data_IF_957336084556
#
_entry.id   IF_957336084556
#
_cell.length_a   1.000
_cell.length_b   1.000
_cell.length_c   1.000
_cell.angle_alpha   90.00
_cell.angle_beta   90.00
_cell.angle_gamma   90.00
#
_symmetry.space_group_name_H-M   'P 1'
#
loop_
_entity.id
_entity.type
_entity.pdbx_description
1 polymer ?
#
# COMPACT_ATOMS: atom_id res chain seq x y z
N UNK A 1 33.31 -1.12 -14.23
CA UNK A 1 31.98 0.08 -13.93
C UNK A 1 30.48 -0.47 -13.72
N UNK A 2 30.78 -1.76 -13.17
CA UNK A 2 29.06 -2.31 -13.61
C UNK A 2 28.14 -2.87 -12.11
N UNK A 3 28.40 -1.90 -11.41
CA UNK A 3 28.17 -2.91 -9.62
C UNK A 3 27.21 -1.52 -9.23
N UNK A 4 26.99 -0.27 -9.88
CA UNK A 4 26.45 0.78 -8.93
C UNK A 4 24.98 1.02 -9.06
N UNK A 5 24.17 0.01 -9.92
CA UNK A 5 23.00 -0.04 -10.95
C UNK A 5 21.70 -0.68 -9.48
N UNK A 6 22.45 -1.62 -8.90
CA UNK A 6 21.30 -3.05 -8.10
C UNK A 6 20.18 -2.25 -6.86
N UNK A 7 20.30 -1.27 -6.60
CA UNK A 7 19.87 -0.93 -5.29
C UNK A 7 18.84 0.65 -5.69
N UNK A 8 18.81 0.93 -6.78
CA UNK A 8 18.09 1.83 -7.20
C UNK A 8 16.54 1.44 -7.47
N UNK A 9 15.95 0.33 -7.66
CA UNK A 9 14.75 -0.07 -7.48
C UNK A 9 13.88 -0.18 -6.42
N UNK A 10 12.56 0.05 -6.73
CA UNK A 10 11.87 -0.23 -5.29
C UNK A 10 10.19 -1.11 -5.84
N UNK A 11 9.82 -1.24 -4.83
CA UNK A 11 8.29 -2.01 -4.74
C UNK A 11 7.55 -1.77 -3.66
N UNK A 12 6.41 -1.56 -4.06
CA UNK A 12 5.02 -1.49 -2.77
C UNK A 12 5.10 -3.32 -2.27
N UNK A 13 4.65 -3.72 -1.33
CA UNK A 13 3.69 -4.77 -1.09
C UNK A 13 2.63 -4.49 -0.18
N UNK A 14 1.55 -5.46 -0.60
CA UNK A 14 0.44 -5.54 -0.31
C UNK A 14 0.17 -7.28 0.27
N UNK A 15 0.17 -7.33 1.09
CA UNK A 15 0.32 -8.95 1.89
C UNK A 15 -1.56 -9.43 2.62
N UNK A 16 -1.47 -10.48 2.29
CA UNK A 16 -2.95 -10.67 3.12
C UNK A 16 -2.08 -11.85 3.45
N UNK A 17 -2.55 -12.49 4.86
CA UNK A 17 -2.39 -13.47 5.72
C UNK A 17 -3.56 -13.86 6.38
N UNK A 18 -4.19 -15.21 5.93
CA UNK A 18 -5.50 -15.59 6.02
C UNK A 18 -5.18 -16.87 6.92
N UNK A 19 -5.85 -17.26 8.08
CA UNK A 19 -5.65 -18.16 9.05
C UNK A 19 -7.28 -18.50 9.18
N UNK A 20 -7.32 -19.59 9.74
CA UNK A 20 -8.91 -20.39 10.48
C UNK A 20 -9.62 -19.18 11.28
N UNK A 21 -9.49 -17.83 11.71
CA UNK A 21 -10.18 -16.99 12.39
C UNK A 21 -9.96 -15.78 12.03
N UNK A 22 -9.08 -15.09 11.61
CA UNK A 22 -8.70 -13.70 10.97
C UNK A 22 -8.13 -13.70 9.70
N UNK A 23 -7.89 -12.46 9.50
CA UNK A 23 -7.60 -12.21 7.80
C UNK A 23 -6.56 -10.60 8.48
N UNK A 24 -5.63 -11.00 8.18
CA UNK A 24 -4.50 -10.02 8.43
C UNK A 24 -3.93 -9.45 7.26
N UNK A 25 -3.86 -7.89 6.81
CA UNK A 25 -3.63 -7.39 5.75
C UNK A 25 -2.41 -6.29 5.53
N UNK A 26 -0.69 -6.60 5.47
CA UNK A 26 -0.29 -5.26 5.68
C UNK A 26 0.16 -4.80 4.35
N UNK A 27 -0.39 -3.15 4.39
CA UNK A 27 0.34 -3.05 3.08
C UNK A 27 1.11 -1.48 3.00
N UNK A 28 2.18 -1.14 1.79
CA UNK A 28 3.00 -0.44 2.07
C UNK A 28 3.12 0.15 0.54
N UNK A 29 2.72 1.21 0.42
CA UNK A 29 2.82 1.85 -1.01
C UNK A 29 1.59 2.05 -1.64
N UNK A 30 0.97 2.10 -2.25
CA UNK A 30 -0.40 2.25 -3.12
C UNK A 30 -0.95 1.08 -3.58
N UNK A 31 -0.47 0.15 -3.82
CA UNK A 31 -1.29 -0.83 -4.07
C UNK A 31 -2.30 -1.16 -3.01
N UNK A 32 -3.73 -1.61 -2.76
CA UNK A 32 -4.96 -2.39 -2.24
C UNK A 32 -5.68 -3.04 -1.85
N UNK A 33 -5.69 -3.89 -0.85
CA UNK A 33 -6.26 -4.75 -0.12
C UNK A 33 -8.07 -4.02 0.44
N UNK A 34 -8.94 -5.04 0.02
CA UNK A 34 -10.32 -5.27 0.27
C UNK A 34 -11.02 -6.63 0.41
N UNK A 35 -11.45 -6.16 1.66
CA UNK A 35 -12.30 -7.89 2.04
C UNK A 35 -13.45 -7.52 1.06
N UNK A 36 -14.11 -8.72 0.52
CA UNK A 36 -15.46 -8.80 0.37
C UNK A 36 -16.60 -9.24 1.28
N UNK A 37 -17.38 -8.33 2.16
CA UNK A 37 -18.21 -9.09 3.43
C UNK A 37 -19.55 -8.90 3.13
N UNK A 38 -20.33 -10.17 2.78
CA UNK A 38 -21.80 -9.81 2.83
C UNK A 38 -22.01 -9.15 1.18
N UNK A 39 -21.38 -9.05 0.26
CA UNK A 39 -21.22 -8.88 -1.19
C UNK A 39 -20.60 -6.69 -1.11
N UNK A 40 -20.42 -6.71 0.14
CA UNK A 40 -20.20 -5.12 0.97
C UNK A 40 -18.18 -5.21 0.78
N UNK A 41 -17.63 -4.22 0.16
CA UNK A 41 -16.17 -3.64 0.03
C UNK A 41 -15.72 -3.12 1.73
N UNK A 42 -15.03 -4.06 2.49
CA UNK A 42 -14.57 -3.87 3.52
C UNK A 42 -13.15 -3.48 3.53
N UNK A 43 -12.65 -2.24 3.26
CA UNK A 43 -11.28 -2.20 3.11
C UNK A 43 -10.09 -2.85 4.51
N UNK A 44 -9.13 -3.13 4.20
CA UNK A 44 -8.22 -3.69 5.04
C UNK A 44 -6.94 -3.34 5.07
N UNK A 45 -6.88 -2.47 3.96
CA UNK A 45 -5.32 -1.18 3.69
C UNK A 45 -5.86 0.07 2.87
N UNK A 46 -5.24 1.17 3.46
CA UNK A 46 -5.55 2.36 2.81
C UNK A 46 -3.77 2.92 2.16
N UNK A 47 -3.55 3.31 0.83
CA UNK A 47 -3.24 3.56 -0.06
C UNK A 47 -1.85 5.05 0.31
N UNK A 48 -0.71 4.84 0.41
CA UNK A 48 0.59 5.61 0.96
C UNK A 48 1.07 6.83 -0.05
N UNK A 49 0.17 7.64 -0.11
CA UNK A 49 0.43 8.39 -1.30
C UNK A 49 1.21 9.97 -1.05
N UNK A 50 2.66 10.52 -1.17
CA UNK A 50 3.17 11.51 -0.52
C UNK A 50 2.21 12.74 -0.48
N UNK A 51 1.00 12.53 -0.81
CA UNK A 51 0.25 13.95 -0.32
C UNK A 51 -0.48 13.50 0.53
N UNK A 52 -0.41 12.85 1.23
CA UNK A 52 -1.77 12.33 2.29
C UNK A 52 -0.88 13.29 3.73
N UNK A 53 -1.59 13.76 4.21
CA UNK A 53 -1.06 14.42 5.66
C UNK A 53 0.01 13.72 6.34
N UNK A 54 -0.23 12.85 6.75
CA UNK A 54 0.90 11.77 7.63
C UNK A 54 1.78 12.04 7.07
N UNK A 55 1.98 11.00 5.70
CA UNK A 55 2.65 11.08 4.79
C UNK A 55 3.74 11.96 4.67
N UNK A 56 3.28 13.43 4.05
CA UNK A 56 4.00 14.49 3.64
C UNK A 56 4.61 15.06 4.91
N UNK A 57 3.72 14.85 5.79
CA UNK A 57 4.61 15.32 7.34
C UNK A 57 6.02 14.65 7.68
N UNK A 58 5.84 13.35 7.30
CA UNK A 58 7.02 12.85 7.84
C UNK A 58 8.18 13.02 6.90
N UNK A 59 7.35 13.18 5.22
CA UNK A 59 8.70 13.32 4.46
C UNK A 59 9.65 14.88 4.58
N UNK A 60 8.26 15.69 5.18
CA UNK A 60 9.26 17.39 5.31
C UNK A 60 9.80 16.96 6.43
N UNK A 61 9.77 16.32 7.10
CA UNK A 61 10.17 16.81 9.09
C UNK A 61 11.89 15.71 8.42
N UNK A 62 11.69 14.70 7.49
CA UNK A 62 13.09 14.04 7.07
C UNK A 62 13.90 15.07 6.11
N UNK A 63 13.55 16.23 5.55
CA UNK A 63 14.30 17.28 5.13
C UNK A 63 13.70 17.08 3.53
N UNK A 64 12.89 15.97 2.57
CA UNK A 64 12.46 15.97 1.76
C UNK A 64 11.65 17.16 1.51
N UNK A 65 10.72 17.18 0.10
CA UNK A 65 10.09 18.30 0.02
C UNK A 65 8.82 16.95 -0.97
N UNK A 66 7.50 17.32 -1.57
CA UNK A 66 6.65 16.98 -2.10
C UNK A 66 6.42 18.00 -3.05
N UNK A 67 6.51 17.89 -4.15
CA UNK A 67 6.39 18.24 -5.13
C UNK A 67 5.65 17.75 -6.31
N UNK A 68 4.59 18.29 -6.43
CA UNK A 68 3.58 17.92 -7.89
C UNK A 68 3.33 16.37 -7.73
N UNK A 69 2.89 15.71 -6.24
CA UNK A 69 2.35 14.89 -5.73
C UNK A 69 4.05 13.67 -5.32
N UNK A 70 4.65 14.11 -5.47
CA UNK A 70 6.23 12.80 -5.89
C UNK A 70 7.17 13.39 -4.67
N UNK A 71 7.52 12.68 -4.05
CA UNK A 71 8.50 12.83 -3.02
C UNK A 71 10.34 13.56 -4.03
N UNK A 72 10.72 14.29 -3.96
CA UNK A 72 11.96 15.40 -4.26
C UNK A 72 11.25 15.82 -5.46
N UNK A 73 10.20 15.59 -6.07
CA UNK A 73 9.56 15.74 -7.40
C UNK A 73 10.10 14.08 -8.28
N UNK A 74 10.21 13.30 -7.98
CA UNK A 74 10.98 12.08 -8.24
C UNK A 74 9.56 10.75 -7.77
N UNK A 75 9.62 10.49 -7.18
CA UNK A 75 8.68 9.35 -6.54
C UNK A 75 7.67 9.36 -6.47
N UNK A 76 6.67 9.04 -7.32
CA UNK A 76 5.56 8.76 -6.24
C UNK A 76 4.39 7.88 -5.41
N UNK A 77 5.74 7.38 -4.84
CA UNK A 77 5.31 6.45 -3.38
C UNK A 77 6.15 7.27 -2.09
N UNK A 78 5.32 7.20 -1.19
CA UNK A 78 5.69 7.89 0.11
C UNK A 78 6.54 6.60 1.09
N UNK A 79 5.70 5.18 0.75
CA UNK A 79 5.81 4.07 1.12
C UNK A 79 6.69 3.06 -0.08
N UNK A 80 7.74 2.31 0.05
CA UNK A 80 8.36 1.55 -0.62
C UNK A 80 9.95 0.08 -0.03
N UNK A 81 9.85 -1.00 -0.29
CA UNK A 81 10.76 -1.57 -0.19
C UNK A 81 11.73 -1.10 -1.07
N UNK A 82 12.89 -1.10 -0.86
CA UNK A 82 14.19 -0.55 -1.86
C UNK A 82 14.08 0.56 -2.10
N UNK A 83 14.24 1.49 -2.73
CA UNK A 83 14.21 2.96 -3.14
C UNK A 83 15.22 3.77 -2.34
N UNK A 84 16.59 3.34 -2.45
CA UNK A 84 17.92 3.82 -0.85
C UNK A 84 18.23 5.02 -1.58
N UNK A 85 17.85 5.40 -2.09
CA UNK A 85 18.17 6.79 -2.67
C UNK A 85 17.58 7.94 -2.14
N UNK A 86 16.14 7.27 -1.60
CA UNK A 86 14.83 8.67 -0.98
C UNK A 86 15.18 8.30 0.38
N UNK A 87 15.98 7.16 0.79
CA UNK A 87 16.40 6.73 2.57
C UNK A 87 17.96 7.51 3.12
N UNK A 88 18.14 7.48 4.46
CA UNK A 88 19.43 7.99 4.49
C UNK A 88 19.56 7.03 6.09
N UNK A 89 21.03 6.87 6.09
CA UNK A 89 21.53 5.96 7.42
C UNK A 89 21.51 7.18 8.73
N UNK A 90 21.39 8.14 8.95
CA UNK A 90 20.75 9.23 9.78
C UNK A 90 19.57 9.33 10.87
N UNK A 91 18.63 8.14 9.96
CA UNK A 91 17.19 8.66 10.00
C UNK A 91 16.66 7.03 10.46
N UNK A 92 15.69 6.23 11.37
CA UNK A 92 15.11 5.07 11.99
C UNK A 92 13.94 4.48 10.88
N UNK A 93 13.55 3.89 10.32
CA UNK A 93 13.01 3.11 9.06
C UNK A 93 11.65 3.99 9.02
N UNK A 94 11.20 4.42 10.47
CA UNK A 94 9.44 4.94 10.51
C UNK A 94 9.59 6.50 10.00
N UNK A 95 11.15 6.99 10.08
CA UNK A 95 11.43 8.78 10.07
C UNK A 95 11.77 9.00 8.55
N UNK A 96 11.96 8.04 7.76
CA UNK A 96 12.43 8.16 6.54
C UNK A 96 11.66 8.77 5.41
N UNK A 97 12.39 9.45 4.59
CA UNK A 97 11.21 10.02 3.71
C UNK A 97 10.40 9.37 2.71
N UNK A 98 10.97 8.29 2.14
CA UNK A 98 10.44 6.41 1.97
C UNK A 98 10.54 5.90 3.07
N UNK A 99 9.02 5.34 3.61
CA UNK A 99 9.33 4.78 4.79
C UNK A 99 9.06 2.95 4.03
N UNK A 100 9.65 2.03 4.60
CA UNK A 100 9.69 0.91 4.75
C UNK A 100 8.80 -0.04 5.92
N UNK A 101 8.18 1.54 6.50
CA UNK A 101 7.08 0.34 7.66
C UNK A 101 5.41 0.34 6.99
N UNK A 102 5.08 -0.94 7.09
CA UNK A 102 4.03 -1.11 6.47
C UNK A 102 2.93 -1.11 7.70
N UNK A 103 1.50 -0.49 7.16
CA UNK A 103 0.43 -0.40 8.13
C UNK A 103 -0.29 -1.62 8.15
N UNK A 104 -0.99 -2.02 9.49
CA UNK A 104 -0.96 -3.60 9.57
C UNK A 104 -2.41 -3.40 9.86
N UNK A 105 -3.54 -4.12 9.37
CA UNK A 105 -4.83 -4.38 9.79
C UNK A 105 -5.28 -5.85 10.05
N UNK A 106 -5.96 -5.74 10.87
CA UNK A 106 -6.99 -7.48 11.24
C UNK A 106 -7.99 -7.46 11.57
N UNK A 107 -8.69 -8.24 11.19
CA UNK A 107 -9.72 -8.21 10.97
C UNK A 107 -10.35 -10.01 11.77
N UNK A 108 -11.48 -10.03 12.34
CA UNK A 108 -11.79 -11.23 12.61
C UNK A 108 -12.72 -11.34 11.47
N UNK A 109 -12.45 -13.65 11.32
CA UNK A 109 -13.34 -13.75 10.08
C UNK A 109 -14.91 -14.07 10.54
N UNK A 110 -15.69 -13.58 9.31
CA UNK A 110 -16.95 -14.04 9.52
C UNK A 110 -17.35 -14.93 8.73
N UNK A 111 -18.77 -15.50 9.10
CA UNK A 111 -19.72 -16.55 8.20
C UNK A 111 -19.88 -15.79 6.79
N UNK A 112 -19.69 -14.70 6.20
CA UNK A 112 -20.07 -13.36 5.22
C UNK A 112 -18.67 -13.26 4.24
N UNK A 113 -17.51 -13.17 4.69
CA UNK A 113 -16.51 -13.40 4.31
C UNK A 113 -16.46 -14.40 3.17
N UNK A 114 -16.89 -13.84 1.69
CA UNK A 114 -16.74 -14.18 0.59
C UNK A 114 -15.34 -14.48 0.23
N UNK A 115 -14.26 -13.59 -0.18
CA UNK A 115 -12.81 -13.36 -0.58
C UNK A 115 -12.37 -11.95 -0.26
N UNK A 116 -10.65 -12.08 -0.31
CA UNK A 116 -10.16 -10.69 -0.54
C UNK A 116 -9.29 -10.56 -1.32
N UNK A 117 -9.33 -9.26 -1.97
CA UNK A 117 -8.94 -8.78 -3.11
C UNK A 117 -7.81 -7.83 -2.99
N UNK A 118 -6.92 -8.29 -3.52
CA UNK A 118 -5.38 -7.41 -3.61
C UNK A 118 -5.06 -7.19 -5.17
N UNK A 119 -4.81 -5.73 -5.32
CA UNK A 119 -4.20 -5.63 -6.69
C UNK A 119 -3.50 -4.48 -6.39
N UNK A 120 -2.51 -4.22 -7.52
CA UNK A 120 -1.99 -3.27 -7.61
C UNK A 120 -2.70 -1.77 -8.47
N UNK A 121 -2.14 -0.52 -8.05
CA UNK A 121 -2.89 0.88 -8.53
C UNK A 121 -3.21 0.53 -10.14
N UNK A 122 -2.90 -0.20 -11.24
CA UNK A 122 -3.15 -0.03 -12.06
C UNK A 122 -4.90 -0.59 -12.52
N UNK A 123 -5.27 -1.19 -11.33
CA UNK A 123 -6.61 -1.72 -11.18
C UNK A 123 -7.29 -0.31 -10.69
N UNK A 124 -6.75 -0.12 -9.22
CA UNK A 124 -7.28 0.90 -8.14
C UNK A 124 -7.46 2.45 -8.78
N UNK A 125 -6.68 2.70 -9.90
CA UNK A 125 -6.43 3.72 -10.81
C UNK A 125 -7.80 3.86 -11.66
N UNK A 126 -8.38 3.17 -11.81
CA UNK A 126 -9.97 2.82 -12.44
C UNK A 126 -10.84 2.54 -12.10
N UNK A 127 -11.44 1.62 -11.66
CA UNK A 127 -11.82 0.99 -10.95
C UNK A 127 -12.17 1.54 -9.16
N UNK A 128 -13.41 1.67 -8.70
CA UNK A 128 -13.47 2.05 -7.07
C UNK A 128 -13.57 0.69 -6.46
N UNK A 129 -13.14 0.71 -5.08
CA UNK A 129 -12.91 -0.59 -4.18
C UNK A 129 -14.69 -1.33 -3.94
N UNK A 130 -15.44 -0.79 -4.25
CA UNK A 130 -16.80 -0.83 -4.25
C UNK A 130 -17.08 -2.33 -5.40
N UNK A 131 -16.60 -0.99 -6.33
CA UNK A 131 -17.24 -1.47 -8.17
C UNK A 131 -16.48 -2.98 -8.17
N UNK A 132 -15.02 -2.86 -8.23
CA UNK A 132 -14.17 -4.14 -8.19
C UNK A 132 -14.83 -5.53 -7.16
N UNK A 133 -15.56 -5.21 -6.25
CA UNK A 133 -16.06 -6.41 -5.20
C UNK A 133 -16.95 -6.81 -6.41
N UNK A 134 -18.05 -5.68 -6.06
CA UNK A 134 -19.46 -6.06 -7.14
C UNK A 134 -19.00 -7.06 -8.24
N UNK A 135 -18.21 -6.39 -8.92
CA UNK A 135 -18.02 -7.09 -9.96
C UNK A 135 -17.35 -9.15 -10.06
N UNK A 136 -16.11 -9.16 -8.85
CA UNK A 136 -16.10 -10.36 -8.76
C UNK A 136 -17.26 -11.34 -8.23
N UNK A 137 -17.59 -10.22 -6.99
CA UNK A 137 -19.06 -10.89 -6.30
C UNK A 137 -20.03 -12.05 -7.02
N UNK A 138 -20.73 -10.86 -8.38
CA UNK A 138 -21.25 -10.80 -8.82
C UNK A 138 -21.02 -12.78 -10.19
N UNK A 139 -19.40 -12.46 -10.04
CA UNK A 139 -18.72 -14.08 -11.01
C UNK A 139 -18.87 -15.26 -10.39
N UNK A 140 -18.99 -15.10 -8.79
CA UNK A 140 -18.76 -16.24 -8.01
C UNK A 140 -20.27 -17.00 -7.55
N UNK A 141 -21.60 -16.26 -7.83
CA UNK A 141 -22.91 -16.86 -7.78
C UNK A 141 -23.38 -17.19 -9.12
N UNK A 142 -22.32 -17.72 -10.17
CA UNK A 142 -22.33 -18.31 -11.20
C UNK A 142 -21.96 -19.41 -11.50
#
# INVERSE_FOLDING_TARGET
RREARAWSCGTTACVGLVTATSVTVANLGDSRAVLCRGGGALPLSWDHKPTDEGERSRIVRAGAAVIEGRVNGDLALSRALGDFRHKTASLPAPHQPVSSLADVQTVVRGPSDAFLLLACDGVWDVMASSEAVAFCFGSLER
#
